data_IF_271093221911
#
_entry.id   IF_271093221911
#
_cell.length_a   1.000
_cell.length_b   1.000
_cell.length_c   1.000
_cell.angle_alpha   90.00
_cell.angle_beta   90.00
_cell.angle_gamma   90.00
#
_symmetry.space_group_name_H-M   'P 1'
#
loop_
_entity.id
_entity.type
_entity.pdbx_description
1 polymer ?
#
# COMPACT_ATOMS: atom_id res chain seq x y z
N UNK A 1 9.48 12.93 6.15
CA UNK A 1 8.94 13.90 4.70
C UNK A 1 7.97 12.24 4.80
N UNK A 2 6.73 12.76 4.52
CA UNK A 2 5.43 11.77 4.16
C UNK A 2 5.09 11.92 2.52
N UNK A 3 4.55 10.37 2.00
CA UNK A 3 4.25 10.62 0.54
C UNK A 3 3.30 9.58 0.51
N UNK A 4 2.15 9.67 -0.05
CA UNK A 4 0.92 9.23 -0.11
C UNK A 4 1.47 7.92 -1.00
N UNK A 5 0.69 6.14 -0.66
CA UNK A 5 0.55 5.09 -1.34
C UNK A 5 -1.10 5.76 -2.31
N UNK A 6 -0.87 5.58 -3.29
CA UNK A 6 -2.42 6.35 -3.68
C UNK A 6 -2.31 5.40 -5.31
N UNK A 7 -3.44 4.60 -5.32
CA UNK A 7 -4.38 4.11 -6.47
C UNK A 7 -5.05 4.82 -7.52
N UNK A 8 -5.21 4.61 -8.71
CA UNK A 8 -5.99 5.51 -8.93
C UNK A 8 -7.34 6.42 -8.60
N UNK A 9 -7.73 5.56 -7.17
CA UNK A 9 -9.33 5.70 -7.20
C UNK A 9 -9.20 5.98 -5.73
N UNK A 10 -7.95 5.88 -4.89
CA UNK A 10 -7.86 6.09 -3.34
C UNK A 10 -6.49 5.93 -2.66
N UNK A 11 -5.97 6.67 -1.81
CA UNK A 11 -4.65 6.56 -0.94
C UNK A 11 -4.87 4.86 0.10
N UNK A 12 -4.32 4.15 -0.10
CA UNK A 12 -4.03 2.60 0.36
C UNK A 12 -2.88 2.90 1.45
N UNK A 13 -2.45 3.93 1.61
CA UNK A 13 -1.17 3.88 3.06
C UNK A 13 -0.44 5.34 2.71
N UNK A 14 0.74 5.48 3.44
CA UNK A 14 1.11 6.57 3.31
C UNK A 14 2.98 5.49 3.73
N UNK A 15 3.91 6.37 3.01
CA UNK A 15 5.45 5.90 3.29
C UNK A 15 6.11 7.39 4.21
N UNK A 16 6.32 6.99 5.57
CA UNK A 16 7.21 7.89 5.90
C UNK A 16 8.54 8.27 5.88
N UNK A 17 9.75 9.10 5.87
CA UNK A 17 10.86 9.27 6.01
C UNK A 17 10.92 10.17 7.14
N UNK A 18 11.38 9.65 8.08
CA UNK A 18 12.04 9.83 9.57
C UNK A 18 13.21 9.96 9.72
N UNK A 19 13.77 10.65 10.70
CA UNK A 19 15.30 10.41 11.25
C UNK A 19 15.32 11.34 12.80
N UNK A 20 16.31 10.65 13.62
CA UNK A 20 16.05 11.10 14.91
C UNK A 20 16.59 12.68 15.35
N UNK A 21 17.62 12.73 14.39
CA UNK A 21 18.04 13.91 13.94
C UNK A 21 17.70 14.73 13.10
N UNK A 22 17.59 16.36 13.01
CA UNK A 22 16.87 17.35 12.51
C UNK A 22 17.35 16.83 11.23
N UNK A 23 17.13 16.91 9.93
CA UNK A 23 17.12 16.46 8.16
C UNK A 23 16.54 17.04 7.71
N UNK A 24 17.27 17.85 6.81
CA UNK A 24 16.60 18.68 5.62
C UNK A 24 16.48 18.04 4.26
N UNK A 25 15.22 17.59 4.11
CA UNK A 25 14.76 16.77 3.28
C UNK A 25 14.59 17.88 2.22
N UNK A 26 15.03 17.46 1.33
CA UNK A 26 15.14 17.91 -0.21
C UNK A 26 14.46 17.77 -0.94
N UNK A 27 13.88 18.65 -2.52
CA UNK A 27 12.88 17.86 -3.56
C UNK A 27 13.76 16.59 -4.20
N UNK A 28 15.14 16.44 -3.54
CA UNK A 28 15.32 14.93 -4.54
C UNK A 28 15.26 14.16 -3.96
N UNK A 29 15.25 13.72 -2.20
CA UNK A 29 14.57 12.99 -1.30
C UNK A 29 12.83 12.84 -1.53
N UNK A 30 11.92 13.72 -1.80
CA UNK A 30 10.73 13.61 -1.98
C UNK A 30 10.94 13.40 -3.78
N UNK A 31 11.70 13.17 -4.62
CA UNK A 31 11.48 12.86 -6.19
C UNK A 31 11.89 10.84 -5.79
N UNK A 32 12.73 10.77 -4.93
CA UNK A 32 13.27 9.12 -4.89
C UNK A 32 11.95 8.47 -4.23
N UNK A 33 11.64 8.94 -3.18
CA UNK A 33 10.67 8.14 -2.43
C UNK A 33 9.22 8.34 -2.70
N UNK A 34 9.01 9.14 -3.73
CA UNK A 34 8.16 9.57 -4.84
C UNK A 34 8.03 8.12 -5.55
N UNK A 35 9.24 8.13 -6.20
CA UNK A 35 9.22 6.93 -7.03
C UNK A 35 9.03 5.71 -6.47
N UNK A 36 9.57 5.05 -5.28
CA UNK A 36 9.53 4.24 -4.21
C UNK A 36 7.77 3.73 -4.02
N UNK A 37 7.69 4.98 -3.21
CA UNK A 37 5.82 5.13 -2.93
C UNK A 37 4.89 4.29 -4.30
N UNK A 38 5.43 5.06 -5.49
CA UNK A 38 4.52 4.26 -6.49
C UNK A 38 4.86 2.96 -6.82
N UNK A 39 6.17 2.21 -7.04
CA UNK A 39 6.06 0.74 -6.86
C UNK A 39 5.68 -0.05 -5.60
N UNK A 40 6.20 0.68 -4.41
CA UNK A 40 4.77 0.07 -3.66
C UNK A 40 3.62 -0.01 -3.43
N UNK A 41 2.91 1.09 -4.15
CA UNK A 41 1.45 1.15 -3.97
C UNK A 41 0.81 0.00 -5.12
N UNK A 42 1.78 -0.47 -6.16
CA UNK A 42 1.16 -1.63 -6.94
C UNK A 42 1.44 -2.86 -5.90
N UNK A 43 2.10 -3.10 -5.42
CA UNK A 43 2.72 -4.28 -4.81
C UNK A 43 1.53 -4.17 -3.61
N UNK A 44 1.68 -2.99 -2.70
CA UNK A 44 0.60 -3.79 -1.79
C UNK A 44 -0.83 -3.64 -2.13
N UNK A 45 -0.96 -2.96 -3.20
CA UNK A 45 -2.71 -2.95 -4.46
C UNK A 45 -2.74 -4.71 -4.76
N UNK A 46 -1.99 -5.45 -5.20
CA UNK A 46 -2.13 -6.41 -5.51
C UNK A 46 -2.23 -7.44 -4.67
N UNK A 47 -1.33 -7.10 -3.11
CA UNK A 47 -1.65 -7.69 -2.54
C UNK A 47 -2.72 -8.15 -1.38
N UNK A 48 -3.46 -6.63 -1.38
CA UNK A 48 -4.77 -6.58 -1.18
C UNK A 48 -5.87 -7.47 -1.71
N UNK A 49 -6.00 -6.91 -2.74
CA UNK A 49 -6.45 -7.57 -4.06
C UNK A 49 -6.75 -9.12 -3.64
N UNK A 50 -5.62 -9.68 -3.66
CA UNK A 50 -5.26 -11.14 -3.50
C UNK A 50 -6.07 -11.63 -2.02
N UNK A 51 -5.18 -11.08 -1.16
CA UNK A 51 -6.17 -11.34 0.08
C UNK A 51 -7.85 -11.08 0.03
N UNK A 52 -8.56 -10.21 -0.62
CA UNK A 52 -9.31 -9.84 -0.30
C UNK A 52 -9.80 -11.45 -1.19
N UNK A 53 -9.56 -11.70 -2.42
CA UNK A 53 -10.01 -12.98 -3.16
C UNK A 53 -10.11 -14.47 -2.54
N UNK A 54 -8.89 -14.58 -1.89
CA UNK A 54 -8.56 -15.49 -0.50
C UNK A 54 -9.77 -15.53 0.43
N UNK A 55 -10.05 -14.72 0.80
CA UNK A 55 -11.59 -14.26 1.89
C UNK A 55 -12.80 -14.38 0.95
N UNK A 56 -12.97 -13.98 -0.46
CA UNK A 56 -14.28 -14.44 -0.75
C UNK A 56 -14.35 -16.27 -0.85
N UNK A 57 -13.54 -16.62 -1.61
CA UNK A 57 -13.24 -18.06 -1.52
C UNK A 57 -13.58 -18.93 -0.46
N UNK A 58 -13.31 -18.39 0.90
CA UNK A 58 -13.03 -18.72 1.97
C UNK A 58 -14.33 -18.76 2.49
N UNK A 59 -14.82 -17.99 2.55
CA UNK A 59 -16.39 -17.66 3.19
C UNK A 59 -17.13 -18.09 2.14
N UNK A 60 -17.43 -18.29 0.74
CA UNK A 60 -18.29 -19.11 -0.22
C UNK A 60 -17.80 -20.54 0.56
N UNK A 61 -16.67 -21.03 -0.06
CA UNK A 61 -16.25 -22.27 0.51
C UNK A 61 -17.32 -23.01 1.96
N UNK A 62 -17.39 -22.32 2.82
CA UNK A 62 -17.61 -22.50 4.24
C UNK A 62 -19.65 -22.56 4.03
N UNK A 63 -19.86 -21.64 3.29
CA UNK A 63 -21.17 -21.63 3.30
C UNK A 63 -21.83 -22.70 2.57
N UNK A 64 -21.11 -23.39 0.98
CA UNK A 64 -21.40 -24.83 0.82
C UNK A 64 -21.19 -25.95 1.49
N UNK A 65 -20.14 -25.62 2.95
CA UNK A 65 -20.46 -27.04 3.40
C UNK A 65 -21.78 -26.76 5.01
N UNK A 66 -22.56 -26.07 5.22
CA UNK A 66 -23.54 -25.70 5.39
C UNK A 66 -24.78 -25.56 5.10
N UNK A 67 -25.04 -25.81 3.85
CA UNK A 67 -26.27 -26.50 2.90
C UNK A 67 -25.64 -27.53 2.36
#
# INVERSE_FOLDING_TARGET
MCVPLKTKDQVIGVIQLSSEKPVDYTARDLKLISALASQATSAISNAILYENMLREERVRSTLNRYF
#
